data_IF_058244662246
#
_entry.id   IF_058244662246
#
_cell.length_a   1.000
_cell.length_b   1.000
_cell.length_c   1.000
_cell.angle_alpha   90.00
_cell.angle_beta   90.00
_cell.angle_gamma   90.00
#
_symmetry.space_group_name_H-M   'P 1'
#
loop_
_entity.id
_entity.type
_entity.pdbx_description
1 polymer ?
#
# COMPACT_ATOMS: atom_id res chain seq x y z
N UNK A 1 -15.87 32.05 25.89
CA UNK A 1 -15.35 31.03 23.90
C UNK A 1 -14.13 30.65 24.01
N UNK A 2 -13.87 29.48 24.13
CA UNK A 2 -14.45 28.51 23.23
C UNK A 2 -13.72 26.94 23.68
N UNK A 3 -14.76 26.47 24.24
CA UNK A 3 -14.00 25.19 24.85
C UNK A 3 -14.89 23.83 23.46
N UNK A 4 -14.05 24.15 22.33
CA UNK A 4 -13.88 23.40 21.60
C UNK A 4 -12.28 22.30 21.67
N UNK A 5 -12.82 21.69 23.09
CA UNK A 5 -11.70 20.81 22.97
C UNK A 5 -12.67 19.85 21.92
N UNK A 6 -11.78 19.89 20.97
CA UNK A 6 -12.20 18.49 19.86
C UNK A 6 -11.66 17.07 20.61
N UNK A 7 -12.14 16.47 20.68
CA UNK A 7 -11.87 14.84 21.65
C UNK A 7 -12.28 14.29 20.01
N UNK A 8 -10.77 14.79 19.47
CA UNK A 8 -10.55 13.87 18.64
C UNK A 8 -10.69 12.23 19.03
N UNK A 9 -11.66 11.57 18.80
CA UNK A 9 -11.81 10.58 19.07
C UNK A 9 -10.98 9.60 18.76
N UNK A 10 -10.55 8.51 19.33
CA UNK A 10 -8.77 7.82 18.90
C UNK A 10 -9.59 6.88 18.51
N UNK A 11 -10.28 6.52 16.96
CA UNK A 11 -10.67 5.60 16.03
C UNK A 11 -9.34 4.31 15.91
N UNK A 12 -10.54 3.67 17.01
CA UNK A 12 -9.49 2.00 17.09
C UNK A 12 -9.01 1.39 15.88
N UNK A 13 -7.65 1.13 16.32
CA UNK A 13 -6.88 0.51 14.64
C UNK A 13 -8.30 -0.15 14.52
N UNK A 14 -8.55 -0.56 13.14
CA UNK A 14 -8.87 -1.42 12.67
C UNK A 14 -8.31 -2.76 12.05
N UNK A 15 -8.25 -3.98 13.19
CA UNK A 15 -7.31 -4.85 12.99
C UNK A 15 -7.72 -5.77 11.56
N UNK A 16 -8.81 -6.14 11.27
CA UNK A 16 -9.27 -6.55 10.27
C UNK A 16 -8.93 -5.86 8.82
N UNK A 17 -8.90 -4.33 9.01
CA UNK A 17 -8.11 -3.50 7.83
C UNK A 17 -6.58 -3.98 7.17
N UNK A 18 -5.89 -3.54 8.69
CA UNK A 18 -4.73 -4.14 8.81
C UNK A 18 -4.14 -5.90 7.75
N UNK A 19 -4.92 -6.15 8.95
CA UNK A 19 -4.67 -7.51 8.02
C UNK A 19 -4.92 -7.63 6.51
N UNK A 20 -5.93 -7.17 6.25
CA UNK A 20 -6.44 -7.70 4.71
C UNK A 20 -5.52 -6.23 4.07
N UNK A 21 -4.74 -5.47 4.52
CA UNK A 21 -3.34 -4.54 3.72
C UNK A 21 -2.50 -5.50 4.24
N UNK A 22 -2.07 -6.53 5.28
CA UNK A 22 -0.56 -6.94 5.03
C UNK A 22 -0.84 -8.29 3.85
N UNK A 23 -1.83 -8.88 3.78
CA UNK A 23 -1.85 -10.12 3.17
C UNK A 23 -2.07 -9.83 1.71
N UNK A 24 -2.45 -8.23 1.11
CA UNK A 24 -2.44 -7.92 0.11
C UNK A 24 -0.82 -7.81 -0.72
N UNK A 25 -0.17 -7.00 0.19
CA UNK A 25 1.20 -7.19 0.46
C UNK A 25 1.95 -7.82 0.16
N UNK A 26 1.82 -8.55 0.95
CA UNK A 26 2.43 -10.31 1.03
C UNK A 26 3.04 -10.68 -0.37
N UNK A 27 1.80 -11.31 -1.14
CA UNK A 27 2.18 -11.84 -2.87
C UNK A 27 2.59 -10.66 -3.40
N UNK A 28 1.94 -9.75 -3.36
CA UNK A 28 3.17 -8.78 -4.39
C UNK A 28 4.25 -8.44 -4.09
N UNK A 29 4.68 -8.61 -2.65
CA UNK A 29 5.99 -8.38 -2.26
C UNK A 29 7.15 -9.32 -3.02
N UNK A 30 6.34 -10.86 -2.28
CA UNK A 30 7.08 -12.31 -2.71
C UNK A 30 7.26 -12.27 -4.67
N UNK A 31 6.56 -11.80 -5.27
CA UNK A 31 6.56 -12.49 -6.30
C UNK A 31 7.76 -10.52 -7.10
N UNK A 32 7.66 -9.56 -6.37
CA UNK A 32 8.42 -8.52 -6.76
C UNK A 32 10.36 -9.27 -6.01
N UNK A 33 9.89 -10.11 -5.44
CA UNK A 33 11.65 -10.34 -5.02
C UNK A 33 11.96 -11.82 -5.43
N UNK A 34 11.02 -13.05 -6.09
CA UNK A 34 11.09 -14.31 -6.87
C UNK A 34 11.27 -14.40 -7.82
N UNK A 35 10.20 -13.21 -8.15
CA UNK A 35 10.28 -13.52 -10.23
C UNK A 35 9.76 -11.94 -10.53
N UNK A 36 10.83 -11.43 -10.67
CA UNK A 36 10.87 -9.95 -11.14
C UNK A 36 10.47 -9.84 -12.65
N UNK A 37 10.26 -11.18 -13.19
CA UNK A 37 10.26 -11.83 -14.91
C UNK A 37 8.57 -11.13 -15.21
N UNK A 38 7.51 -11.39 -13.84
CA UNK A 38 6.67 -10.98 -13.87
C UNK A 38 5.90 -9.88 -14.38
N UNK A 39 6.98 -8.52 -14.13
CA UNK A 39 6.39 -7.15 -14.68
C UNK A 39 7.38 -6.88 -15.78
N UNK A 40 7.89 -7.42 -16.72
CA UNK A 40 7.99 -7.21 -17.67
C UNK A 40 6.94 -7.50 -18.81
N UNK A 41 6.91 -6.38 -20.00
CA UNK A 41 5.96 -6.08 -20.77
C UNK A 41 6.30 -7.12 -21.87
N UNK A 42 5.58 -7.59 -22.78
CA UNK A 42 5.87 -8.28 -24.09
C UNK A 42 6.86 -8.08 -24.87
N UNK A 43 7.91 -6.90 -25.26
CA UNK A 43 9.02 -6.64 -25.05
C UNK A 43 9.72 -6.90 -24.51
N UNK A 44 10.10 -7.57 -23.07
CA UNK A 44 10.73 -7.57 -22.01
C UNK A 44 11.39 -6.11 -21.50
N UNK A 45 10.65 -5.28 -21.83
CA UNK A 45 10.87 -3.98 -20.55
C UNK A 45 10.12 -3.71 -19.57
N UNK A 46 10.89 -3.00 -18.50
CA UNK A 46 9.78 -2.55 -17.34
C UNK A 46 9.58 -1.37 -17.45
N UNK A 47 7.87 -0.86 -17.09
CA UNK A 47 7.54 0.26 -16.66
C UNK A 47 8.01 1.03 -15.59
N UNK A 48 9.18 1.29 -15.48
CA UNK A 48 9.62 1.92 -14.39
C UNK A 48 8.52 2.83 -13.34
N UNK A 49 7.77 3.95 -14.04
CA UNK A 49 6.90 4.49 -13.50
C UNK A 49 6.05 3.72 -12.78
N UNK A 50 5.22 2.33 -13.33
CA UNK A 50 4.38 1.53 -12.62
C UNK A 50 4.92 0.65 -11.27
N UNK A 51 6.11 0.07 -11.67
CA UNK A 51 6.86 -0.37 -10.83
C UNK A 51 6.66 0.57 -9.32
N UNK A 52 7.26 2.10 -9.81
CA UNK A 52 7.71 2.49 -8.92
C UNK A 52 6.05 2.94 -7.69
N UNK A 53 4.89 2.93 -8.42
CA UNK A 53 3.53 3.47 -8.13
C UNK A 53 3.36 2.39 -7.20
N UNK A 54 3.63 0.78 -7.54
CA UNK A 54 3.17 -0.09 -7.30
C UNK A 54 4.28 -0.51 -5.81
N UNK A 55 5.41 -0.27 -5.42
CA UNK A 55 5.74 -0.37 -4.60
C UNK A 55 5.70 1.48 -2.80
N UNK A 56 4.99 1.97 -3.75
CA UNK A 56 4.34 2.72 -3.02
C UNK A 56 3.51 2.00 -2.59
N UNK A 57 2.33 1.38 -3.17
CA UNK A 57 1.72 0.18 -2.42
C UNK A 57 1.91 -0.66 -1.72
N UNK A 58 2.99 -1.64 -1.91
CA UNK A 58 3.51 -2.38 -1.21
C UNK A 58 3.84 -2.26 0.40
N UNK A 59 4.90 -0.84 -0.12
CA UNK A 59 4.73 -0.22 1.28
C UNK A 59 3.90 0.47 2.59
N UNK A 60 3.12 1.02 1.81
CA UNK A 60 1.79 1.14 2.71
C UNK A 60 1.09 0.18 2.84
N UNK A 61 0.68 -1.05 2.36
CA UNK A 61 -0.32 -1.98 2.65
C UNK A 61 1.04 -2.84 4.05
N UNK A 62 2.21 -3.21 4.07
CA UNK A 62 3.22 -3.50 5.19
C UNK A 62 2.90 -2.35 6.53
N UNK A 63 3.25 -0.96 5.72
CA UNK A 63 2.95 0.36 7.15
C UNK A 63 1.78 -0.11 7.46
N UNK A 64 0.19 0.33 7.14
CA UNK A 64 -0.97 -0.01 7.37
C UNK A 64 -1.28 -1.39 8.22
N UNK A 65 -0.33 -2.32 7.57
CA UNK A 65 -0.59 -3.49 7.90
C UNK A 65 0.01 -4.08 9.39
N UNK A 66 1.22 -3.52 9.89
CA UNK A 66 2.20 -3.77 10.99
C UNK A 66 1.11 -2.59 12.03
N UNK A 67 0.08 -2.16 11.70
CA UNK A 67 0.12 -0.46 12.44
C UNK A 67 0.93 0.39 12.82
N UNK A 68 1.78 0.59 11.84
CA UNK A 68 2.57 1.32 11.91
C UNK A 68 2.02 2.45 11.71
N UNK A 69 2.15 3.96 12.48
CA UNK A 69 1.47 5.08 11.82
C UNK A 69 2.77 6.30 11.85
N UNK A 70 2.86 6.89 10.84
CA UNK A 70 4.03 7.79 10.44
C UNK A 70 3.42 9.31 11.06
N UNK A 71 4.33 9.75 11.39
CA UNK A 71 4.37 11.27 12.44
C UNK A 71 4.27 12.57 10.91
N UNK A 72 5.30 12.04 10.14
CA UNK A 72 4.96 13.09 8.73
C UNK A 72 3.73 13.02 7.80
N UNK A 73 3.12 14.15 8.05
CA UNK A 73 1.61 14.45 7.47
C UNK A 73 1.44 13.81 5.88
N UNK A 74 2.50 13.85 5.16
CA UNK A 74 2.81 13.70 3.98
C UNK A 74 2.69 12.01 4.07
N UNK A 75 3.68 11.48 4.50
CA UNK A 75 4.07 9.74 5.05
C UNK A 75 2.48 9.18 5.31
N UNK A 76 1.33 10.15 6.48
CA UNK A 76 0.15 9.88 6.93
C UNK A 76 -0.82 9.46 5.87
N UNK A 77 -0.69 10.25 4.37
CA UNK A 77 -1.26 10.19 3.75
C UNK A 77 -1.14 9.45 2.11
N UNK A 78 0.20 9.29 1.85
CA UNK A 78 0.63 8.56 0.98
C UNK A 78 0.44 7.13 1.07
N UNK A 79 0.88 6.50 2.51
CA UNK A 79 0.63 5.32 3.06
C UNK A 79 -0.54 4.95 3.89
N UNK A 80 -1.80 5.62 3.41
CA UNK A 80 -3.01 5.56 3.82
C UNK A 80 -3.65 4.42 2.98
N UNK A 81 -4.11 3.62 3.59
CA UNK A 81 -5.07 2.26 2.71
C UNK A 81 -5.77 2.46 1.82
N UNK A 82 -5.93 4.31 1.81
CA UNK A 82 -7.22 4.26 0.66
C UNK A 82 -6.03 4.73 -0.54
N UNK A 83 -4.83 4.91 -0.35
CA UNK A 83 -3.91 5.18 -1.43
C UNK A 83 -3.28 4.12 -1.54
N UNK A 84 -2.87 3.25 -0.90
CA UNK A 84 -2.34 1.86 -0.94
C UNK A 84 -2.81 0.55 -1.48
N UNK A 85 -4.28 0.18 -1.08
CA UNK A 85 -5.29 -0.67 -1.81
C UNK A 85 -5.44 -0.18 -3.30
N UNK A 86 -5.63 0.82 -4.02
CA UNK A 86 -5.50 1.00 -5.33
C UNK A 86 -4.69 0.80 -5.98
N UNK A 87 -3.26 1.56 -5.18
CA UNK A 87 -1.75 1.30 -6.37
C UNK A 87 -1.60 -0.56 -5.87
N UNK A 88 -2.03 -1.31 -4.85
CA UNK A 88 -1.85 -2.92 -4.96
C UNK A 88 -2.55 -3.70 -5.80
N UNK A 89 -4.13 -3.12 -5.93
CA UNK A 89 -5.00 -3.87 -6.63
C UNK A 89 -4.55 -3.73 -8.23
N UNK A 90 -3.71 -2.05 -8.78
CA UNK A 90 -3.55 -2.28 -9.76
C UNK A 90 -2.32 -2.90 -10.45
N UNK A 91 -0.94 -3.32 -9.20
CA UNK A 91 -0.14 -4.46 -9.04
C UNK A 91 -0.69 -5.50 -9.29
N UNK A 92 -1.63 -6.18 -8.70
CA UNK A 92 -2.17 -7.66 -8.91
C UNK A 92 -3.02 -7.69 -10.05
N UNK A 93 -3.51 -6.49 -11.07
CA UNK A 93 -4.21 -6.34 -12.24
C UNK A 93 -2.83 -6.52 -13.52
N UNK A 94 -2.02 -5.80 -13.12
CA UNK A 94 -0.92 -6.07 -14.21
C UNK A 94 0.18 -6.82 -13.83
N UNK A 95 -0.04 -7.94 -13.10
CA UNK A 95 0.89 -8.84 -12.62
C UNK A 95 0.68 -10.17 -13.09
N UNK A 96 -0.50 -10.53 -12.86
CA UNK A 96 -1.64 -11.52 -12.12
C UNK A 96 -2.97 -11.72 -14.21
N UNK A 97 -3.32 -11.18 -14.36
CA UNK A 97 -4.05 -10.63 -15.09
C UNK A 97 -3.98 -10.10 -16.41
N UNK A 98 -2.95 -8.52 -16.54
CA UNK A 98 -2.71 -8.17 -17.63
C UNK A 98 -1.72 -9.15 -18.95
#
# INVERSE_FOLDING_TARGET
MTEIAMTAEKKKPNKFAMAVSFLMALPLAAVLLIHPGAMLDANGHYSHSALMMIMIGISGGFIHGVGFQPHFWLWKWLFSPIVAWPLMLWGYYTWFIA
#
